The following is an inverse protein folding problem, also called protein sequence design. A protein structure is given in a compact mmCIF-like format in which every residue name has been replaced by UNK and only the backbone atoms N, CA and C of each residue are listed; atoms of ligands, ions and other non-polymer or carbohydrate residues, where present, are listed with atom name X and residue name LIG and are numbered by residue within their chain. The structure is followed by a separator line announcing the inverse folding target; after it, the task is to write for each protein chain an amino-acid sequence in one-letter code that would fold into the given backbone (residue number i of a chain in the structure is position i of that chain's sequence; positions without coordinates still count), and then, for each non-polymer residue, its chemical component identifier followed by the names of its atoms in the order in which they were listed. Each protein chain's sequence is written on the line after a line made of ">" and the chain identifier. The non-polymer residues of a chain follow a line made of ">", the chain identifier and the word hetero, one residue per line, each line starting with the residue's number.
data_IF_877089585077
#
_entry.id   IF_877089585077
#
_cell.length_a   1.000
_cell.length_b   1.000
_cell.length_c   1.000
_cell.angle_alpha   90.00
_cell.angle_beta   90.00
_cell.angle_gamma   90.00
#
_symmetry.space_group_name_H-M   'P 1'
#
loop_
_entity.id
_entity.type
_entity.pdbx_description
1 polymer ?
#
# COMPACT_ATOMS: atom_id res chain seq x y z
N UNK A 1 -22.32 -34.61 50.32
CA UNK A 1 -21.99 -33.52 48.91
C UNK A 1 -22.43 -32.09 48.81
N UNK A 2 -21.37 -31.49 47.69
CA UNK A 2 -21.57 -30.34 47.66
C UNK A 2 -19.93 -29.91 47.76
N UNK A 3 -18.74 -30.57 47.20
CA UNK A 3 -17.58 -30.04 47.76
C UNK A 3 -17.24 -29.97 46.08
N UNK A 4 -18.06 -29.72 44.99
CA UNK A 4 -18.37 -29.11 43.48
C UNK A 4 -19.03 -28.24 42.95
N UNK A 5 -18.34 -27.03 43.39
CA UNK A 5 -18.51 -25.52 43.53
C UNK A 5 -17.14 -24.67 43.23
N UNK A 6 -16.12 -25.30 42.63
CA UNK A 6 -15.18 -24.43 42.58
C UNK A 6 -14.03 -24.58 41.50
N UNK A 7 -14.78 -25.66 40.35
CA UNK A 7 -13.86 -25.77 39.32
C UNK A 7 -14.61 -25.11 37.83
N UNK A 8 -15.13 -24.33 37.92
CA UNK A 8 -15.68 -23.37 36.47
C UNK A 8 -15.10 -22.07 36.63
N UNK A 9 -14.23 -21.45 36.99
CA UNK A 9 -13.88 -20.15 37.24
C UNK A 9 -12.68 -20.09 36.64
N UNK A 10 -11.59 -20.91 36.00
CA UNK A 10 -10.45 -20.76 35.30
C UNK A 10 -10.62 -21.00 33.44
N UNK A 11 -11.56 -21.14 32.84
CA UNK A 11 -11.21 -21.05 31.74
C UNK A 11 -11.99 -19.90 30.94
N UNK A 12 -12.04 -18.41 31.53
CA UNK A 12 -12.33 -17.01 31.44
C UNK A 12 -10.85 -16.43 30.39
N UNK A 13 -9.45 -16.49 30.87
CA UNK A 13 -8.57 -15.54 30.27
C UNK A 13 -8.23 -15.93 29.03
N UNK A 14 -8.20 -16.82 28.26
CA UNK A 14 -8.25 -16.94 26.68
C UNK A 14 -9.01 -16.95 25.77
N UNK A 15 -10.07 -15.83 25.78
CA UNK A 15 -10.72 -15.05 25.13
C UNK A 15 -10.13 -13.15 24.84
N UNK A 16 -9.19 -13.32 25.73
CA UNK A 16 -8.59 -11.88 25.70
C UNK A 16 -7.71 -11.96 24.37
N UNK A 17 -7.33 -12.59 24.02
CA UNK A 17 -6.40 -12.51 22.58
C UNK A 17 -7.65 -12.37 21.25
N UNK A 18 -8.86 -13.14 21.11
CA UNK A 18 -9.47 -12.39 20.14
C UNK A 18 -10.39 -11.44 19.63
N UNK A 19 -10.40 -10.67 21.22
CA UNK A 19 -10.96 -9.05 20.93
C UNK A 19 -10.37 -8.09 20.48
N UNK A 20 -8.87 -8.18 19.89
CA UNK A 20 -8.33 -6.97 19.19
C UNK A 20 -9.28 -7.20 17.36
N UNK A 21 -10.19 -7.86 17.25
CA UNK A 21 -10.91 -8.08 16.39
C UNK A 21 -12.27 -8.50 15.86
N UNK A 22 -13.06 -7.63 16.94
CA UNK A 22 -14.56 -7.74 16.41
C UNK A 22 -15.23 -7.04 17.36
N UNK A 23 -16.27 -5.83 16.89
CA UNK A 23 -17.22 -4.66 17.25
C UNK A 23 -18.15 -6.01 17.57
N UNK A 24 -19.35 -5.64 18.81
CA UNK A 24 -20.44 -6.70 18.96
C UNK A 24 -21.43 -6.05 18.21
N UNK A 25 -22.17 -6.27 17.47
CA UNK A 25 -23.61 -5.82 16.49
C UNK A 25 -24.11 -4.87 17.13
N UNK A 26 -24.29 -3.67 17.16
CA UNK A 26 -25.55 -2.85 16.72
C UNK A 26 -25.52 -3.22 15.29
N UNK A 27 -26.90 -3.25 14.89
CA UNK A 27 -27.57 -3.76 13.53
C UNK A 27 -27.04 -2.64 12.65
N UNK A 28 -26.37 -2.57 11.81
CA UNK A 28 -25.20 -1.85 11.06
C UNK A 28 -25.88 -2.77 9.96
N UNK A 29 -26.82 -1.59 9.30
CA UNK A 29 -26.63 -2.18 7.47
C UNK A 29 -25.40 -2.24 7.12
N UNK A 30 -25.23 -3.85 6.74
CA UNK A 30 -24.17 -4.31 5.87
C UNK A 30 -23.90 -2.98 4.83
N UNK A 31 -23.04 -2.12 5.06
CA UNK A 31 -22.67 -1.22 4.07
C UNK A 31 -21.75 -1.67 2.84
N UNK A 32 -22.13 -1.60 1.98
CA UNK A 32 -21.47 -1.26 0.89
C UNK A 32 -19.94 -1.93 1.09
N UNK A 33 -19.21 -3.37 1.17
CA UNK A 33 -17.92 -3.75 1.58
C UNK A 33 -16.73 -2.42 0.91
N UNK A 34 -17.49 -1.98 -0.30
CA UNK A 34 -16.64 -0.40 -0.95
C UNK A 34 -16.43 0.31 -0.06
N UNK A 35 -17.60 1.33 0.79
CA UNK A 35 -17.91 2.66 1.58
C UNK A 35 -16.68 2.32 2.52
N UNK A 36 -16.49 1.19 3.44
CA UNK A 36 -15.63 0.84 4.42
C UNK A 36 -14.04 0.98 3.92
N UNK A 37 -13.63 0.67 2.20
CA UNK A 37 -12.13 0.63 1.78
C UNK A 37 -12.27 2.12 1.79
N UNK A 38 -13.17 2.67 0.81
CA UNK A 38 -12.82 4.06 0.26
C UNK A 38 -12.49 4.80 1.85
N UNK A 39 -13.10 4.51 2.70
CA UNK A 39 -12.54 5.30 4.43
C UNK A 39 -11.68 4.85 4.77
N UNK A 40 -11.11 3.85 4.70
CA UNK A 40 -9.75 3.29 4.83
C UNK A 40 -8.33 3.64 3.60
N UNK A 41 -9.10 3.89 2.72
CA UNK A 41 -8.28 4.72 1.91
C UNK A 41 -7.78 5.67 2.14
N UNK A 42 -8.81 6.50 2.67
CA UNK A 42 -8.45 7.83 2.68
C UNK A 42 -7.74 7.88 4.43
N UNK A 43 -7.47 7.42 4.91
CA UNK A 43 -6.73 7.27 6.03
C UNK A 43 -5.62 8.33 5.60
N UNK A 44 -4.70 9.00 6.31
CA UNK A 44 -3.34 9.48 6.42
C UNK A 44 -2.10 8.85 7.05
N UNK A 45 -1.97 7.82 6.10
CA UNK A 45 -1.07 6.79 6.70
C UNK A 45 0.66 7.16 6.44
N UNK A 46 1.18 7.74 5.46
CA UNK A 46 1.91 8.67 4.57
C UNK A 46 2.47 10.05 4.99
N UNK A 47 1.86 10.99 5.80
CA UNK A 47 2.43 12.06 6.21
C UNK A 47 3.66 11.98 7.32
N UNK A 48 3.37 10.90 8.09
CA UNK A 48 4.47 10.94 9.56
C UNK A 48 5.81 10.20 8.37
N UNK A 49 6.14 10.35 7.47
CA UNK A 49 7.15 9.73 6.85
C UNK A 49 8.10 10.92 6.04
N UNK A 50 9.20 10.54 6.41
CA UNK A 50 10.70 11.36 6.14
C UNK A 50 11.20 10.70 5.29
N UNK A 51 12.27 11.55 4.67
CA UNK A 51 13.16 11.27 3.99
C UNK A 51 14.56 11.08 4.85
N UNK A 52 15.07 9.82 4.08
CA UNK A 52 16.45 8.95 4.85
C UNK A 52 17.04 9.33 4.30
N UNK A 53 18.35 10.06 4.16
CA UNK A 53 19.20 10.01 3.21
C UNK A 53 20.49 9.21 2.95
N UNK A 54 20.70 8.15 4.00
CA UNK A 54 21.69 7.48 3.97
C UNK A 54 20.58 6.37 2.72
N UNK A 55 19.51 5.86 2.92
CA UNK A 55 18.58 4.85 2.06
C UNK A 55 18.40 5.61 0.56
N UNK A 56 18.46 7.14 0.60
CA UNK A 56 17.94 7.81 -0.84
C UNK A 56 19.34 7.73 -1.48
N UNK A 57 20.67 7.66 -0.94
CA UNK A 57 22.10 7.51 -1.28
C UNK A 57 22.62 6.46 -2.05
N UNK A 58 21.30 5.09 -2.13
CA UNK A 58 21.23 3.96 -2.50
C UNK A 58 21.19 3.63 -3.75
N UNK A 59 20.20 4.88 -4.21
CA UNK A 59 19.32 5.19 -5.58
C UNK A 59 20.62 5.01 -6.48
N UNK A 60 20.52 4.58 -7.23
CA UNK A 60 21.28 4.60 -8.93
C UNK A 60 21.54 6.48 -8.95
N UNK A 61 22.46 6.38 -9.80
CA UNK A 61 22.60 7.96 -10.39
C UNK A 61 21.52 8.96 -11.25
N UNK A 62 20.98 7.90 -11.94
CA UNK A 62 20.33 8.79 -13.16
C UNK A 62 18.74 8.53 -12.28
N UNK A 63 18.56 7.46 -11.02
CA UNK A 63 17.49 7.71 -10.85
C UNK A 63 17.02 9.09 -9.85
N UNK A 64 18.64 8.66 -8.92
CA UNK A 64 18.79 10.40 -8.19
C UNK A 64 18.74 11.64 -8.99
N UNK A 65 19.46 11.61 -10.19
CA UNK A 65 19.47 12.88 -10.93
C UNK A 65 18.10 13.06 -10.96
N UNK A 66 17.10 11.79 -12.12
CA UNK A 66 15.46 12.40 -12.26
C UNK A 66 14.91 12.56 -10.98
N UNK A 67 14.57 12.39 -9.88
CA UNK A 67 14.44 12.67 -8.75
C UNK A 67 12.88 11.70 -8.41
N UNK A 68 12.56 10.72 -9.44
CA UNK A 68 11.50 10.45 -10.17
C UNK A 68 11.78 9.19 -10.51
N UNK A 69 10.78 8.19 -10.25
CA UNK A 69 10.97 6.47 -10.48
C UNK A 69 9.50 6.12 -11.11
N UNK A 70 9.19 5.73 -12.48
CA UNK A 70 8.14 5.55 -12.69
C UNK A 70 7.83 3.61 -12.57
N UNK A 71 6.71 3.38 -12.47
CA UNK A 71 5.94 2.35 -11.03
C UNK A 71 4.94 1.75 -11.84
N UNK A 72 5.06 0.49 -12.80
CA UNK A 72 3.76 0.12 -13.70
C UNK A 72 3.82 -1.01 -12.22
N UNK A 73 2.28 -0.61 -11.96
CA UNK A 73 1.30 -1.53 -11.19
C UNK A 73 -0.08 -1.88 -11.69
N UNK A 74 -0.90 -3.41 -11.15
CA UNK A 74 -1.85 -3.18 -11.59
C UNK A 74 -3.00 -2.62 -10.72
N UNK A 75 -4.08 -2.16 -11.30
CA UNK A 75 -4.95 -1.92 -10.43
C UNK A 75 -6.32 -2.75 -10.39
N UNK A 76 -6.55 -3.32 -9.34
CA UNK A 76 -7.62 -3.67 -8.78
C UNK A 76 -8.83 -3.74 -7.97
N UNK A 77 -8.85 -4.13 -7.08
CA UNK A 77 -10.30 -3.83 -5.87
C UNK A 77 -9.39 -3.63 -4.36
N UNK A 78 -10.25 -3.04 -3.86
CA UNK A 78 -9.91 -2.69 -2.25
C UNK A 78 -9.60 -3.93 -1.77
N UNK A 79 -8.71 -3.92 -0.48
CA UNK A 79 -7.93 -3.26 -0.02
C UNK A 79 -6.71 -2.71 -0.92
N UNK A 80 -5.98 -3.26 -2.09
CA UNK A 80 -4.93 -3.30 -2.65
C UNK A 80 -5.23 -2.31 -3.84
N UNK A 81 -4.67 -1.47 -4.08
CA UNK A 81 -4.83 -0.26 -5.72
C UNK A 81 -5.70 -0.51 -6.30
N UNK A 82 -6.64 0.55 -5.85
CA UNK A 82 -8.20 0.20 -6.76
C UNK A 82 -8.21 2.05 -7.41
N UNK A 83 -9.39 2.42 -7.95
CA UNK A 83 -9.67 3.80 -8.19
C UNK A 83 -10.71 4.15 -7.55
N UNK A 84 -10.78 4.93 -5.94
CA UNK A 84 -12.28 5.32 -5.16
C UNK A 84 -13.00 6.19 -6.05
N UNK A 85 -12.40 6.61 -7.21
CA UNK A 85 -13.44 7.28 -8.10
C UNK A 85 -12.73 7.25 -9.67
N UNK A 86 -13.66 6.28 -10.47
CA UNK A 86 -13.08 6.14 -11.87
C UNK A 86 -12.85 7.52 -12.92
N UNK A 87 -13.85 8.25 -12.43
CA UNK A 87 -13.75 9.87 -13.51
C UNK A 87 -12.30 10.47 -12.74
N UNK A 88 -11.64 10.28 -12.11
CA UNK A 88 -10.52 10.74 -11.61
C UNK A 88 -9.48 10.16 -12.21
N UNK A 89 -9.38 9.07 -12.22
CA UNK A 89 -8.25 8.04 -12.03
C UNK A 89 -7.28 7.88 -11.02
N UNK A 90 -7.32 8.65 -10.12
CA UNK A 90 -6.41 8.55 -9.20
C UNK A 90 -6.75 7.45 -7.88
N UNK A 91 -5.50 6.92 -8.34
CA UNK A 91 -5.46 5.21 -7.42
C UNK A 91 -4.97 5.55 -5.76
N UNK A 92 -5.70 4.93 -5.16
CA UNK A 92 -5.88 5.02 -4.01
C UNK A 92 -5.69 3.36 -3.15
N UNK A 93 -5.38 2.98 -2.18
CA UNK A 93 -5.28 1.54 -1.13
C UNK A 93 -4.01 1.36 -0.40
N UNK A 94 -3.42 -0.03 -0.31
CA UNK A 94 -2.33 -0.50 0.26
C UNK A 94 -1.00 -0.08 0.09
N UNK A 95 -1.10 -0.68 -1.18
CA UNK A 95 -0.45 -0.55 -2.35
C UNK A 95 0.59 0.82 -3.02
N UNK A 96 -0.74 1.48 -2.91
CA UNK A 96 -0.41 2.77 -2.92
C UNK A 96 0.19 4.00 -2.04
N UNK A 97 -0.13 3.63 -0.84
CA UNK A 97 0.39 4.09 0.56
C UNK A 97 1.42 4.06 0.82
N UNK A 98 2.19 2.36 0.24
CA UNK A 98 3.00 2.03 0.93
C UNK A 98 3.99 2.67 -0.60
N UNK A 99 3.73 2.52 -1.36
CA UNK A 99 4.33 3.17 -2.61
C UNK A 99 4.89 4.78 -2.06
N UNK A 100 4.36 5.13 -1.63
CA UNK A 100 4.00 6.79 -1.39
C UNK A 100 4.70 6.87 -0.03
N UNK A 101 4.92 5.61 0.65
CA UNK A 101 5.98 6.27 1.80
C UNK A 101 7.42 6.21 1.66
N UNK A 102 7.09 4.83 0.74
CA UNK A 102 8.74 4.34 0.23
C UNK A 102 9.51 5.77 -0.57
N UNK A 103 8.77 6.09 -1.72
CA UNK A 103 9.16 7.69 -2.74
C UNK A 103 9.31 8.67 -1.25
N UNK A 104 8.60 8.43 -0.35
CA UNK A 104 8.81 9.83 0.85
C UNK A 104 10.04 9.60 1.65
N UNK A 105 10.47 8.47 1.71
CA UNK A 105 11.96 7.92 2.65
C UNK A 105 12.49 8.15 1.66
N UNK A 106 12.43 7.62 0.28
CA UNK A 106 14.06 7.65 -0.88
C UNK A 106 14.08 9.41 -0.96
N UNK A 107 12.69 10.42 -1.20
CA UNK A 107 13.17 11.75 -1.41
C UNK A 107 13.00 11.77 -3.05
N UNK A 108 11.83 11.06 -3.49
CA UNK A 108 11.27 10.81 -4.92
C UNK A 108 9.97 10.99 -5.06
N UNK A 109 9.73 11.16 -6.50
CA UNK A 109 8.46 10.87 -6.85
C UNK A 109 8.12 9.47 -7.58
N UNK A 110 6.93 9.15 -7.75
CA UNK A 110 6.40 8.19 -8.04
C UNK A 110 5.88 8.56 -9.36
N UNK A 111 6.24 8.00 -11.07
CA UNK A 111 4.66 8.20 -11.57
C UNK A 111 4.34 6.65 -11.65
N UNK A 112 3.43 6.94 -11.31
CA UNK A 112 2.56 5.33 -11.90
C UNK A 112 1.64 5.23 -13.49
N UNK A 113 2.50 4.23 -13.86
CA UNK A 113 1.81 3.37 -14.91
C UNK A 113 0.87 2.40 -15.12
N UNK A 114 -0.62 2.25 -15.44
CA UNK A 114 -1.41 1.06 -15.02
C UNK A 114 -0.62 0.08 -16.29
N UNK A 115 0.17 -0.96 -15.36
CA UNK A 115 0.57 -1.88 -16.32
C UNK A 115 -0.47 -2.85 -15.80
N UNK A 116 -1.30 -3.60 -16.83
CA UNK A 116 -1.92 -4.96 -16.23
C UNK A 116 -0.84 -5.90 -16.78
N UNK A 117 -1.29 -6.92 -16.10
CA UNK A 117 -0.22 -8.40 -15.88
C UNK A 117 0.42 -8.81 -17.24
N UNK A 118 -0.62 -9.04 -17.59
CA UNK A 118 -0.27 -9.23 -19.59
C UNK A 118 0.85 -8.18 -20.29
N UNK A 119 1.19 -7.26 -19.58
CA UNK A 119 1.77 -5.93 -20.22
C UNK A 119 3.14 -5.52 -19.10
N UNK A 120 3.36 -5.89 -18.06
CA UNK A 120 3.93 -5.87 -17.47
C UNK A 120 5.45 -5.85 -17.85
N UNK A 121 5.73 -7.32 -18.22
CA UNK A 121 6.98 -8.54 -18.29
C UNK A 121 6.96 -7.64 -20.14
N UNK A 122 6.72 -7.48 -20.67
CA UNK A 122 6.66 -6.55 -22.19
C UNK A 122 7.44 -5.36 -21.53
N UNK A 123 6.56 -4.44 -21.06
CA UNK A 123 7.04 -2.83 -20.17
C UNK A 123 8.44 -2.92 -19.76
N UNK A 124 8.65 -3.82 -18.67
CA UNK A 124 9.96 -4.02 -17.77
C UNK A 124 10.84 -3.87 -18.69
N UNK A 125 10.64 -5.01 -19.90
CA UNK A 125 11.85 -5.32 -21.08
C UNK A 125 12.08 -3.51 -21.90
N UNK A 126 11.26 -3.28 -22.39
CA UNK A 126 11.41 -2.00 -22.79
C UNK A 126 11.65 -0.69 -22.40
N UNK A 127 11.87 -0.82 -20.96
CA UNK A 127 12.14 -0.15 -20.06
C UNK A 127 13.96 -0.14 -19.76
N UNK A 128 14.25 -1.48 -19.67
CA UNK A 128 15.87 -2.06 -19.70
C UNK A 128 16.40 -1.73 -20.90
N UNK A 129 15.82 -1.53 -22.05
CA UNK A 129 16.01 -1.37 -23.46
C UNK A 129 16.81 0.42 -23.92
N UNK A 130 15.16 1.02 -23.01
CA UNK A 130 15.42 2.73 -23.52
C UNK A 130 16.59 2.69 -22.61
N UNK A 131 16.60 2.49 -21.05
CA UNK A 131 17.65 2.66 -20.03
C UNK A 131 19.61 2.49 -20.92
N UNK A 132 19.45 1.08 -22.07
CA UNK A 132 20.24 0.73 -22.72
C UNK A 132 20.95 1.90 -23.96
N UNK A 133 20.13 2.25 -24.53
CA UNK A 133 19.96 3.17 -25.66
C UNK A 133 20.06 4.11 -25.23
N UNK A 134 19.84 5.56 -24.27
CA UNK A 134 20.25 6.61 -23.79
C UNK A 134 21.68 7.01 -24.15
N UNK A 135 22.41 7.13 -24.96
CA UNK A 135 23.53 7.80 -24.45
C UNK A 135 23.85 9.38 -23.81
N UNK A 136 25.12 8.74 -22.99
CA UNK A 136 25.37 10.23 -22.37
C UNK A 136 25.35 11.57 -22.95
N UNK A 137 24.42 12.88 -23.31
CA UNK A 137 24.55 14.11 -24.15
C UNK A 137 25.15 14.94 -22.57
N UNK A 138 26.57 14.66 -23.02
CA UNK A 138 27.33 15.76 -22.06
C UNK A 138 27.51 16.89 -23.58
N UNK A 139 27.87 18.37 -22.75
CA UNK A 139 28.20 19.47 -23.98
C UNK A 139 29.62 19.32 -23.57
#
# INVERSE_FOLDING_TARGET
>A
MRRTLLATAALLPTLALAACSSDPATTKTAAPAGSSAIAAASQDVVSGERKVDAVAALLPEDVRKAGSLRLGAAVGSPPTAFYPDPATKKAAGLDVDFADAVAKVLGITIQREDASFETTLPALRSAITESRISPPEHP
#
